data_IF_480565135272
#
_entry.id   IF_480565135272
#
_cell.length_a   1.000
_cell.length_b   1.000
_cell.length_c   1.000
_cell.angle_alpha   90.00
_cell.angle_beta   90.00
_cell.angle_gamma   90.00
#
_symmetry.space_group_name_H-M   'P 1'
#
loop_
_entity.id
_entity.type
_entity.pdbx_description
1 polymer ?
#
# COMPACT_ATOMS: atom_id res chain seq x y z
N UNK A 1 -25.70 1.21 1.32
CA UNK A 1 -26.76 1.40 0.01
C UNK A 1 -26.57 0.11 -0.87
N UNK A 2 -27.13 -0.48 -1.35
CA UNK A 2 -27.15 -1.28 -2.11
C UNK A 2 -27.22 -1.01 -3.62
N UNK A 3 -25.86 -1.53 -4.43
CA UNK A 3 -25.66 -0.65 -5.79
C UNK A 3 -25.24 -1.71 -6.93
N UNK A 4 -26.20 -1.51 -8.18
CA UNK A 4 -25.76 -2.52 -9.11
C UNK A 4 -25.24 -1.44 -10.33
N UNK A 5 -23.75 -1.63 -10.45
CA UNK A 5 -22.90 -1.11 -11.74
C UNK A 5 -23.00 -1.76 -12.79
N UNK A 6 -23.97 -1.18 -13.82
CA UNK A 6 -24.20 -1.80 -14.98
C UNK A 6 -23.45 -0.89 -16.08
N UNK A 7 -23.81 -1.46 -17.16
CA UNK A 7 -23.18 -0.85 -18.97
C UNK A 7 -21.80 -0.52 -18.93
N UNK A 8 -20.78 -1.22 -18.03
CA UNK A 8 -19.31 -1.57 -18.34
C UNK A 8 -18.13 -2.15 -18.45
N UNK A 9 -17.50 -1.80 -18.94
CA UNK A 9 -16.52 -2.76 -19.49
C UNK A 9 -15.79 -3.31 -18.60
N UNK A 10 -15.83 -4.55 -17.45
CA UNK A 10 -15.55 -4.98 -16.71
C UNK A 10 -14.67 -5.75 -16.70
N UNK A 11 -13.52 -5.51 -15.99
CA UNK A 11 -12.50 -6.98 -15.79
C UNK A 11 -12.18 -7.62 -14.55
N UNK A 12 -12.66 -8.66 -15.21
CA UNK A 12 -12.62 -9.93 -14.46
C UNK A 12 -11.45 -10.99 -14.35
N UNK A 13 -11.40 -12.28 -13.57
CA UNK A 13 -10.14 -13.14 -13.79
C UNK A 13 -10.16 -13.58 -14.91
N UNK A 14 -10.97 -13.59 -15.87
CA UNK A 14 -11.03 -14.29 -17.03
C UNK A 14 -11.17 -13.10 -18.35
N UNK A 15 -10.76 -11.96 -17.85
CA UNK A 15 -10.58 -10.96 -18.83
C UNK A 15 -11.69 -9.55 -18.73
N UNK A 16 -11.95 -8.84 -19.61
CA UNK A 16 -12.92 -8.37 -20.03
C UNK A 16 -14.21 -8.59 -20.21
N UNK A 17 -15.37 -8.21 -19.78
CA UNK A 17 -16.48 -8.57 -19.78
C UNK A 17 -17.37 -7.07 -20.03
N UNK A 18 -18.22 -7.08 -21.03
CA UNK A 18 -19.49 -6.36 -21.17
C UNK A 18 -20.66 -6.87 -21.00
N UNK A 19 -21.10 -8.03 -20.84
CA UNK A 19 -22.34 -8.64 -20.66
C UNK A 19 -22.59 -8.82 -18.88
N UNK A 20 -21.63 -8.02 -18.03
CA UNK A 20 -22.29 -8.32 -16.32
C UNK A 20 -22.20 -6.79 -15.77
N UNK A 21 -23.08 -7.34 -14.94
CA UNK A 21 -23.45 -6.34 -13.57
C UNK A 21 -22.37 -6.29 -12.60
N UNK A 22 -22.27 -5.31 -11.63
CA UNK A 22 -21.42 -5.86 -10.51
C UNK A 22 -22.43 -5.47 -9.20
N UNK A 23 -23.21 -6.06 -8.54
CA UNK A 23 -23.65 -6.04 -7.33
C UNK A 23 -23.27 -5.41 -6.14
N UNK A 24 -22.81 -4.21 -5.13
CA UNK A 24 -22.60 -4.15 -4.49
C UNK A 24 -23.22 -3.80 -3.31
N UNK A 25 -23.10 -4.33 -1.96
CA UNK A 25 -23.71 -4.03 -0.87
C UNK A 25 -23.14 -3.84 0.38
N UNK A 26 -23.17 -2.72 0.85
CA UNK A 26 -22.85 -2.48 2.55
C UNK A 26 -20.74 -1.95 2.31
N UNK A 27 -20.13 -1.40 0.80
CA UNK A 27 -19.23 -1.07 0.48
C UNK A 27 -18.50 -2.76 0.44
N UNK A 28 -19.07 -3.73 -0.02
CA UNK A 28 -18.38 -5.21 -0.50
C UNK A 28 -19.35 -5.49 -2.09
N UNK A 29 -17.96 -6.04 -3.02
CA UNK A 29 -18.78 -6.58 -4.06
C UNK A 29 -19.44 -7.84 -3.75
N UNK A 30 -20.60 -7.90 -3.70
CA UNK A 30 -21.61 -9.02 -3.36
C UNK A 30 -21.49 -10.28 -4.00
N UNK A 31 -21.45 -9.50 -5.80
CA UNK A 31 -21.85 -10.42 -6.86
C UNK A 31 -21.42 -9.85 -8.25
N UNK A 32 -20.68 -10.83 -8.86
CA UNK A 32 -20.48 -9.87 -10.53
C UNK A 32 -21.61 -11.25 -11.20
N UNK A 33 -22.27 -10.65 -11.79
CA UNK A 33 -23.55 -11.63 -12.44
C UNK A 33 -23.89 -11.08 -13.89
N UNK A 34 -24.78 -11.99 -14.54
CA UNK A 34 -24.81 -11.13 -16.19
C UNK A 34 -25.95 -9.99 -16.29
N UNK A 35 -25.63 -9.55 -16.84
CA UNK A 35 -26.57 -8.11 -17.04
C UNK A 35 -27.81 -8.43 -16.95
N UNK A 36 -28.27 -9.10 -17.49
CA UNK A 36 -30.11 -9.52 -17.25
C UNK A 36 -30.29 -10.70 -15.95
N UNK A 37 -29.51 -10.38 -15.36
CA UNK A 37 -29.52 -11.36 -14.03
C UNK A 37 -30.78 -10.62 -12.97
N UNK A 38 -32.01 -11.24 -12.61
CA UNK A 38 -32.97 -11.02 -11.97
C UNK A 38 -32.41 -9.74 -10.49
N UNK A 39 -31.22 -10.75 -10.02
CA UNK A 39 -31.07 -9.82 -8.81
C UNK A 39 -30.63 -8.40 -9.21
N UNK A 40 -30.77 -7.75 -10.19
CA UNK A 40 -29.64 -6.21 -10.56
C UNK A 40 -31.00 -5.00 -10.29
N UNK A 41 -32.45 -5.86 -10.50
CA UNK A 41 -33.01 -5.11 -10.39
C UNK A 41 -33.81 -4.67 -8.76
N UNK A 42 -32.85 -5.57 -7.68
CA UNK A 42 -33.34 -5.07 -6.34
C UNK A 42 -32.36 -4.12 -5.44
N UNK A 43 -31.41 -3.55 -6.53
CA UNK A 43 -30.36 -2.50 -6.25
C UNK A 43 -30.47 -1.19 -6.92
N UNK A 44 -30.02 -0.44 -6.40
CA UNK A 44 -30.23 0.64 -6.83
C UNK A 44 -28.87 0.90 -8.38
N UNK A 45 -29.56 1.00 -9.59
CA UNK A 45 -28.82 1.47 -10.74
C UNK A 45 -27.75 2.43 -11.01
N UNK A 46 -26.67 2.03 -11.03
CA UNK A 46 -25.30 3.08 -11.47
C UNK A 46 -24.93 2.54 -12.68
N UNK A 47 -25.53 3.33 -13.57
CA UNK A 47 -25.16 3.35 -14.94
C UNK A 47 -23.71 3.73 -15.77
N UNK A 48 -22.80 3.29 -15.68
CA UNK A 48 -21.41 3.64 -16.38
C UNK A 48 -21.35 3.91 -17.46
N UNK A 49 -22.47 4.24 -17.96
CA UNK A 49 -21.67 4.64 -19.70
C UNK A 49 -21.35 4.07 -20.66
N UNK A 50 -20.63 3.06 -20.38
CA UNK A 50 -19.89 2.13 -21.30
C UNK A 50 -18.11 2.14 -20.95
N UNK A 51 -17.99 2.81 -19.90
CA UNK A 51 -16.58 2.85 -19.19
C UNK A 51 -15.99 1.82 -18.71
N UNK A 52 -14.80 1.87 -18.33
CA UNK A 52 -13.83 0.73 -18.06
C UNK A 52 -14.51 0.57 -16.52
N UNK A 53 -14.26 -0.48 -15.58
CA UNK A 53 -14.11 -0.90 -14.66
C UNK A 53 -13.63 -2.09 -14.05
N UNK A 54 -12.27 -1.26 -13.52
CA UNK A 54 -11.27 -1.56 -12.98
C UNK A 54 -11.15 -2.23 -11.32
N UNK A 55 -10.50 -2.78 -10.94
CA UNK A 55 -10.17 -2.99 -9.45
C UNK A 55 -9.59 -2.03 -9.34
N UNK A 56 -9.32 -0.93 -7.66
CA UNK A 56 -8.45 -0.13 -7.91
C UNK A 56 -6.94 -0.33 -7.64
N UNK A 57 -6.35 0.73 -7.75
CA UNK A 57 -4.50 0.62 -7.85
C UNK A 57 -4.43 0.31 -6.50
N UNK A 58 -3.06 -0.99 -6.37
CA UNK A 58 -2.73 -0.84 -4.86
C UNK A 58 -1.30 0.01 -5.11
N UNK A 59 -0.74 0.73 -4.59
CA UNK A 59 0.45 1.49 -4.63
C UNK A 59 1.37 0.70 -3.68
N UNK A 60 2.35 -0.02 -3.96
CA UNK A 60 3.13 -0.33 -2.86
C UNK A 60 4.43 0.90 -2.63
N UNK A 61 4.56 1.75 -2.94
CA UNK A 61 5.93 2.86 -2.76
C UNK A 61 4.95 4.18 -3.29
N UNK A 62 4.66 4.78 -2.16
CA UNK A 62 3.92 6.28 -2.20
C UNK A 62 5.37 7.33 -1.02
N UNK A 63 6.38 7.83 -1.59
CA UNK A 63 6.64 8.50 -0.85
C UNK A 63 6.20 10.01 -0.67
N UNK A 64 5.19 10.72 -1.29
CA UNK A 64 4.53 12.05 -1.08
C UNK A 64 3.40 11.76 -1.89
N UNK A 65 2.76 12.95 -2.01
CA UNK A 65 1.15 13.84 -3.08
C UNK A 65 1.50 14.85 -2.51
N UNK A 66 0.17 15.25 -3.23
CA UNK A 66 -0.12 16.29 -2.62
C UNK A 66 0.34 17.72 -2.27
N UNK A 67 1.68 17.81 -2.45
CA UNK A 67 2.57 18.61 -1.80
C UNK A 67 3.07 18.53 -0.75
N UNK A 68 3.38 17.47 -0.35
CA UNK A 68 4.04 17.33 0.56
C UNK A 68 4.92 15.47 0.57
N UNK A 69 6.08 15.65 1.64
CA UNK A 69 6.64 13.88 1.53
C UNK A 69 6.41 13.39 2.85
N UNK A 70 6.64 12.21 2.83
CA UNK A 70 5.61 11.35 3.99
C UNK A 70 7.62 11.76 5.06
N UNK A 71 8.55 11.83 4.61
CA UNK A 71 10.11 11.75 5.82
C UNK A 71 9.69 13.08 6.15
N UNK A 72 9.20 14.64 5.50
CA UNK A 72 9.64 15.62 5.93
C UNK A 72 8.40 15.72 7.78
N UNK A 73 7.51 14.61 7.56
CA UNK A 73 6.49 15.04 8.40
C UNK A 73 5.79 13.86 8.14
N UNK A 74 6.15 12.70 8.92
CA UNK A 74 5.47 11.53 9.29
C UNK A 74 4.20 11.37 10.04
N UNK A 75 3.12 12.19 9.53
CA UNK A 75 1.85 12.25 10.37
C UNK A 75 0.63 11.52 10.02
N UNK A 76 -0.47 11.25 10.75
CA UNK A 76 -1.60 11.35 9.98
C UNK A 76 -1.97 12.54 8.89
N UNK A 77 -1.91 13.44 9.26
CA UNK A 77 -2.25 14.29 8.67
C UNK A 77 -1.98 14.46 6.99
N UNK A 78 -0.50 14.15 6.76
CA UNK A 78 0.63 13.86 5.71
C UNK A 78 0.05 13.09 4.94
N UNK A 79 -0.43 11.44 5.23
CA UNK A 79 -0.76 10.27 4.81
C UNK A 79 -2.01 10.50 4.43
N UNK A 80 -3.25 11.18 5.54
CA UNK A 80 -4.19 11.61 4.27
C UNK A 80 -4.27 12.23 3.35
N UNK A 81 -3.63 13.56 3.23
CA UNK A 81 -2.87 14.43 2.24
C UNK A 81 -2.65 13.38 0.89
N UNK A 82 -1.35 12.50 1.40
CA UNK A 82 -1.03 12.40 0.24
C UNK A 82 -2.30 11.24 -0.33
N UNK A 83 -2.94 10.32 0.35
CA UNK A 83 -3.84 9.15 -0.07
C UNK A 83 -5.14 9.88 -0.62
N UNK A 84 -5.47 11.06 -0.68
CA UNK A 84 -6.35 12.17 -0.88
C UNK A 84 -5.99 12.39 -2.89
N UNK A 85 -4.14 12.97 -2.65
CA UNK A 85 -3.71 13.35 -3.91
C UNK A 85 -3.90 12.08 -4.99
N UNK A 86 -2.85 10.71 -4.31
CA UNK A 86 -3.75 9.24 -5.60
C UNK A 86 -4.65 8.70 -5.97
N UNK A 87 -5.65 9.07 -4.55
CA UNK A 87 -6.73 8.56 -5.24
C UNK A 87 -7.93 9.08 -6.45
N UNK A 88 -7.16 10.27 -6.67
CA UNK A 88 -7.93 10.78 -8.27
C UNK A 88 -7.17 10.13 -8.85
N UNK A 89 -6.41 9.32 -9.22
CA UNK A 89 -5.44 8.29 -9.91
C UNK A 89 -6.07 7.43 -10.17
N UNK A 90 -6.88 6.53 -9.27
CA UNK A 90 -7.41 5.50 -9.25
C UNK A 90 -7.09 4.33 -7.76
N UNK A 91 -5.99 5.03 -7.23
CA UNK A 91 -5.70 4.67 -5.80
C UNK A 91 -6.10 4.27 -4.82
N UNK A 92 -7.01 3.15 -4.66
CA UNK A 92 -7.74 2.47 -3.52
C UNK A 92 -6.94 2.17 -2.27
N UNK A 93 -5.92 1.42 -2.76
CA UNK A 93 -4.73 1.09 -1.24
C UNK A 93 -3.64 1.49 -1.46
N UNK A 94 -2.44 2.00 -0.52
CA UNK A 94 -1.42 2.44 -0.79
C UNK A 94 -0.43 2.24 0.88
N UNK A 95 1.03 2.09 0.66
CA UNK A 95 1.73 1.92 1.62
C UNK A 95 2.62 3.76 1.55
N UNK A 96 2.02 4.76 2.41
CA UNK A 96 3.33 5.33 2.30
C UNK A 96 4.45 4.84 3.11
N UNK A 97 5.49 5.76 2.28
CA UNK A 97 7.10 5.05 1.86
C UNK A 97 8.06 6.40 2.48
N UNK A 98 8.41 5.63 3.74
CA UNK A 98 9.64 6.24 4.14
C UNK A 98 11.18 5.69 4.06
N UNK A 99 11.45 7.09 3.13
CA UNK A 99 13.00 6.31 2.31
C UNK A 99 13.99 6.68 3.64
N UNK A 100 14.89 6.05 3.87
CA UNK A 100 16.09 5.47 4.94
C UNK A 100 16.46 6.73 5.67
N UNK A 101 16.38 6.78 6.80
CA UNK A 101 16.12 8.20 7.90
C UNK A 101 16.98 7.24 9.26
N UNK A 102 16.63 8.14 10.14
CA UNK A 102 17.23 7.81 11.59
C UNK A 102 15.75 7.29 12.23
N UNK A 103 16.72 6.56 13.33
CA UNK A 103 15.40 5.08 13.91
C UNK A 103 14.44 5.78 14.49
N UNK A 104 14.37 7.44 15.15
CA UNK A 104 13.31 8.27 15.96
C UNK A 104 12.20 8.23 14.69
N UNK A 105 12.54 8.80 13.06
CA UNK A 105 11.75 9.27 12.30
C UNK A 105 11.24 8.26 12.01
N UNK A 106 11.88 6.65 11.82
CA UNK A 106 11.07 5.45 11.49
C UNK A 106 9.99 4.86 12.57
N UNK A 107 10.38 5.11 14.17
CA UNK A 107 9.50 5.03 14.83
C UNK A 107 8.08 5.93 14.54
N UNK A 108 8.17 7.02 14.47
CA UNK A 108 6.95 8.25 14.05
C UNK A 108 6.14 7.75 13.02
N UNK A 109 7.31 7.38 11.87
CA UNK A 109 6.07 6.66 10.52
C UNK A 109 5.55 5.76 10.86
N UNK A 110 6.01 4.66 11.33
CA UNK A 110 5.12 3.04 12.20
C UNK A 110 4.16 3.78 12.96
N UNK A 111 4.30 4.14 13.85
CA UNK A 111 2.84 5.24 14.68
C UNK A 111 2.12 5.68 13.92
N UNK A 112 2.39 6.67 12.68
CA UNK A 112 1.66 7.76 12.11
C UNK A 112 1.11 6.92 11.58
N UNK A 113 1.62 5.71 10.96
CA UNK A 113 0.51 4.64 10.07
C UNK A 113 -0.28 4.02 10.65
N UNK A 114 0.34 3.50 11.50
CA UNK A 114 -0.90 2.68 12.97
C UNK A 114 -2.02 3.62 13.56
N UNK A 115 -2.14 4.59 13.59
CA UNK A 115 -3.10 5.94 14.12
C UNK A 115 -3.63 5.71 12.96
N UNK A 116 -3.40 6.01 11.07
CA UNK A 116 -3.76 6.66 10.27
C UNK A 116 -5.02 5.27 9.97
N UNK A 117 -4.28 4.02 9.98
CA UNK A 117 -5.51 2.84 9.99
C UNK A 117 -6.21 2.79 10.54
N UNK A 118 -6.25 3.06 12.33
CA UNK A 118 -7.40 2.91 13.31
C UNK A 118 -7.91 3.74 13.15
N UNK A 119 -7.66 5.57 12.70
CA UNK A 119 -8.81 6.80 12.64
C UNK A 119 -9.59 6.05 11.43
N UNK A 120 -9.50 4.96 10.32
CA UNK A 120 -9.94 5.09 8.99
C UNK A 120 -9.86 5.60 7.72
N UNK A 121 -8.00 6.29 7.83
CA UNK A 121 -7.61 6.81 6.92
C UNK A 121 -8.13 6.20 5.44
N UNK A 122 -8.75 6.63 4.32
CA UNK A 122 -8.90 5.32 3.33
C UNK A 122 -7.56 5.25 2.43
N UNK A 123 -7.05 3.81 2.23
CA UNK A 123 -6.91 3.66 1.37
C UNK A 123 -5.05 3.17 2.40
N UNK A 124 -5.35 3.20 3.51
CA UNK A 124 -3.97 3.13 3.90
C UNK A 124 -3.42 1.53 4.30
N UNK A 125 -2.85 0.29 4.06
CA UNK A 125 -3.08 -0.74 4.10
C UNK A 125 -1.62 -1.08 4.94
N UNK A 126 -0.99 -0.56 4.89
CA UNK A 126 0.24 -0.73 5.81
C UNK A 126 1.32 0.66 5.38
N UNK A 127 2.34 0.26 5.68
CA UNK A 127 3.72 1.35 5.64
C UNK A 127 4.76 0.53 4.77
N UNK A 128 5.50 1.30 3.76
CA UNK A 128 6.79 0.76 3.27
C UNK A 128 8.01 1.47 3.89
N UNK A 129 9.19 0.26 4.42
CA UNK A 129 10.07 1.21 4.44
C UNK A 129 11.66 0.89 3.71
N UNK A 130 11.42 2.15 3.29
CA UNK A 130 12.72 1.73 2.03
C UNK A 130 13.97 2.33 2.44
N UNK A 131 14.64 1.21 2.91
CA UNK A 131 16.11 1.07 4.03
C UNK A 131 16.14 1.25 5.26
N UNK A 132 16.67 1.54 6.36
CA UNK A 132 17.94 1.77 5.96
C UNK A 132 19.21 1.21 5.67
N UNK A 133 19.02 0.08 5.33
CA UNK A 133 19.61 -1.64 5.16
C UNK A 133 20.02 -1.69 3.79
N UNK A 134 20.70 -0.85 3.23
CA UNK A 134 21.26 -0.47 1.59
C UNK A 134 22.35 -0.62 1.70
N UNK A 135 22.71 -0.72 0.32
CA UNK A 135 23.83 -0.92 -0.14
C UNK A 135 24.61 0.60 -0.72
N UNK A 136 25.44 0.99 -0.10
CA UNK A 136 25.91 2.60 -0.72
C UNK A 136 25.87 2.56 -1.90
N UNK A 137 26.95 1.61 -2.63
CA UNK A 137 26.72 1.96 -4.07
C UNK A 137 25.39 1.78 -5.13
N UNK A 138 24.66 1.43 -4.29
CA UNK A 138 23.21 1.52 -5.06
C UNK A 138 22.15 2.33 -4.48
N UNK A 139 22.66 3.32 -3.73
CA UNK A 139 22.15 4.03 -2.78
C UNK A 139 21.01 5.40 -3.25
N UNK A 140 20.71 5.66 -4.33
CA UNK A 140 20.40 6.60 -5.41
C UNK A 140 20.02 7.52 -4.66
N UNK A 141 18.68 8.34 -4.11
CA UNK A 141 18.73 9.57 -3.21
C UNK A 141 18.69 9.36 -2.13
N UNK A 142 19.00 8.29 -1.45
CA UNK A 142 19.15 7.85 -0.35
C UNK A 142 20.34 8.31 0.46
N UNK A 143 20.29 9.21 1.95
CA UNK A 143 21.45 9.78 2.54
C UNK A 143 22.04 8.23 2.95
N UNK A 144 23.58 7.83 2.20
CA UNK A 144 23.95 6.91 3.09
C UNK A 144 24.43 6.91 4.31
N UNK A 145 24.43 8.51 5.12
CA UNK A 145 25.12 8.39 6.48
C UNK A 145 23.34 7.46 7.67
N UNK A 146 22.48 7.34 7.15
CA UNK A 146 21.53 6.81 7.54
C UNK A 146 22.06 5.29 7.80
N UNK A 147 22.42 4.86 6.33
CA UNK A 147 22.37 3.59 6.35
C UNK A 147 23.49 2.70 7.40
N UNK A 148 22.83 1.51 7.70
CA UNK A 148 23.19 0.45 9.11
C UNK A 148 22.71 -0.96 8.87
N UNK A 149 23.41 -1.84 9.28
CA UNK A 149 23.28 -2.96 9.21
C UNK A 149 22.11 -3.08 10.33
N UNK A 150 21.11 -4.29 10.38
CA UNK A 150 20.02 -3.98 11.28
C UNK A 150 20.59 -5.22 12.47
N UNK A 151 20.29 -4.44 13.59
CA UNK A 151 20.42 -5.39 14.96
C UNK A 151 18.72 -5.64 15.43
N UNK A 152 18.96 -6.32 16.33
CA UNK A 152 17.65 -6.81 17.36
C UNK A 152 16.27 -5.98 17.18
N UNK A 153 16.76 -4.75 17.53
CA UNK A 153 15.69 -3.46 17.36
C UNK A 153 15.50 -3.13 16.56
N UNK A 154 16.07 -2.80 15.73
CA UNK A 154 15.69 -2.86 14.74
C UNK A 154 14.67 -3.22 13.66
N UNK A 155 15.03 -4.62 14.04
CA UNK A 155 14.00 -6.16 13.22
C UNK A 155 12.19 -5.64 14.24
N UNK A 156 12.44 -5.71 15.72
CA UNK A 156 11.69 -5.59 16.25
C UNK A 156 10.67 -4.01 16.04
N UNK A 157 11.25 -2.90 15.72
CA UNK A 157 10.69 -2.30 15.03
C UNK A 157 9.94 -1.92 13.50
N UNK A 158 10.67 -2.77 12.69
CA UNK A 158 10.45 -3.19 11.85
C UNK A 158 8.81 -4.13 11.52
N UNK A 159 9.26 -4.93 12.71
CA UNK A 159 7.75 -5.83 12.75
C UNK A 159 6.79 -5.23 13.97
N UNK A 160 6.75 -3.77 14.15
CA UNK A 160 5.98 -3.86 15.25
C UNK A 160 4.53 -2.93 14.83
N UNK A 161 4.02 -2.58 13.43
CA UNK A 161 2.82 -2.31 13.01
C UNK A 161 2.29 -3.65 13.03
N UNK A 162 0.88 -3.53 14.14
CA UNK A 162 -0.17 -4.55 14.18
C UNK A 162 -1.31 -4.38 13.50
N UNK A 163 -2.09 -3.45 12.82
CA UNK A 163 -3.09 -3.34 12.10
C UNK A 163 -2.80 -2.88 10.66
N UNK A 164 -1.49 -3.52 10.30
CA UNK A 164 -1.69 -3.08 8.71
C UNK A 164 0.01 -3.96 7.99
N UNK A 165 0.04 -3.76 7.08
CA UNK A 165 1.38 -4.88 6.29
C UNK A 165 2.55 -3.44 6.20
N UNK A 166 3.89 -4.46 7.02
CA UNK A 166 5.09 -4.02 6.46
C UNK A 166 5.45 -4.52 5.44
N UNK A 167 6.09 -3.62 4.47
CA UNK A 167 7.15 -4.17 3.68
C UNK A 167 8.23 -3.43 4.04
N UNK A 168 9.82 -4.02 3.42
CA UNK A 168 10.80 -3.39 3.67
C UNK A 168 12.00 -3.92 2.29
N UNK A 169 12.56 -3.00 2.03
CA UNK A 169 13.27 -3.22 0.88
C UNK A 169 14.37 -2.93 1.33
N UNK A 170 15.52 -3.68 1.39
CA UNK A 170 16.70 -4.05 1.52
C UNK A 170 17.96 -4.64 0.58
N UNK A 171 19.21 -4.78 0.87
CA UNK A 171 20.09 -4.97 -0.38
C UNK A 171 20.16 -6.45 0.96
N UNK A 172 20.12 -7.45 0.45
CA UNK A 172 20.31 -8.63 1.07
C UNK A 172 21.76 -9.13 1.43
N UNK A 173 23.16 -8.63 0.39
CA UNK A 173 24.21 -8.41 1.38
C UNK A 173 24.46 -7.71 2.32
N UNK A 174 23.70 -6.44 2.71
CA UNK A 174 24.02 -6.12 3.91
C UNK A 174 23.36 -6.34 5.23
N UNK A 175 22.20 -6.91 5.14
CA UNK A 175 21.61 -8.21 6.17
C UNK A 175 21.68 -9.63 6.14
N UNK A 176 22.32 -9.65 7.52
CA UNK A 176 22.68 -11.21 7.63
C UNK A 176 21.26 -12.13 7.66
N UNK A 177 21.06 -13.56 7.10
CA UNK A 177 20.33 -13.82 6.54
C UNK A 177 19.76 -14.24 7.77
N UNK A 178 19.52 -14.33 8.97
CA UNK A 178 19.18 -14.77 9.77
C UNK A 178 18.00 -13.82 10.21
N UNK A 179 18.66 -12.69 10.61
CA UNK A 179 17.75 -11.19 10.46
C UNK A 179 16.54 -11.26 9.14
N UNK A 180 16.85 -11.48 8.32
CA UNK A 180 16.06 -12.20 6.89
C UNK A 180 14.58 -12.58 7.41
N UNK A 181 15.45 -14.15 7.63
CA UNK A 181 14.16 -15.00 8.33
C UNK A 181 13.11 -14.60 9.31
N UNK A 182 14.21 -13.60 10.13
CA UNK A 182 13.63 -13.22 11.39
C UNK A 182 12.20 -12.15 11.04
N UNK A 183 12.65 -11.25 10.08
CA UNK A 183 11.76 -10.11 9.33
C UNK A 183 10.46 -10.78 8.78
N UNK A 184 10.74 -12.06 7.92
CA UNK A 184 9.78 -12.68 7.16
C UNK A 184 9.16 -13.74 8.37
N UNK A 185 9.17 -13.89 9.59
CA UNK A 185 8.57 -14.91 10.61
C UNK A 185 7.71 -13.91 11.25
N UNK A 186 8.29 -12.99 11.58
CA UNK A 186 7.10 -11.73 12.61
C UNK A 186 6.18 -11.22 11.03
N UNK A 187 5.95 -11.81 10.01
CA UNK A 187 4.95 -11.13 8.79
C UNK A 187 5.55 -9.68 8.23
N UNK A 188 6.85 -9.62 8.11
CA UNK A 188 7.34 -8.87 7.26
C UNK A 188 7.48 -8.91 5.49
N UNK A 189 7.20 -8.29 4.89
CA UNK A 189 7.08 -8.78 3.83
C UNK A 189 8.69 -8.08 2.93
N UNK A 190 9.30 -8.61 3.08
CA UNK A 190 10.80 -8.33 2.43
C UNK A 190 11.25 -8.24 0.68
N UNK A 191 12.00 -7.25 0.76
CA UNK A 191 11.95 -6.99 -0.77
C UNK A 191 13.56 -6.40 -1.15
N UNK A 192 14.08 -7.64 -2.02
CA UNK A 192 15.54 -6.78 -2.92
C UNK A 192 15.56 -5.72 -3.45
N UNK A 193 16.34 -4.67 -3.18
CA UNK A 193 16.45 -3.42 -3.55
C UNK A 193 17.48 -2.52 -3.27
N UNK A 194 17.89 -1.52 -3.52
CA UNK A 194 19.49 -0.79 -3.84
C UNK A 194 19.91 -1.86 -3.34
N UNK A 195 20.28 -3.01 -3.96
CA UNK A 195 21.48 -3.86 -3.45
C UNK A 195 22.24 -4.23 -5.18
N UNK A 196 23.95 -4.49 -5.09
CA UNK A 196 24.40 -5.30 -5.70
C UNK A 196 25.18 -6.63 -5.52
N UNK A 197 23.77 -7.03 -5.17
CA UNK A 197 24.05 -8.96 -4.94
C UNK A 197 23.26 -9.67 -6.25
N UNK A 198 23.60 -10.35 -6.56
CA UNK A 198 23.97 -11.00 -7.87
C UNK A 198 22.83 -12.43 -7.76
#
# INVERSE_FOLDING_TARGET
MATALVNARVLTADGFRDDVAVLVDAGVIDAVVAADDHRVSDFDIEDLGGDLLLPGFIDCQVNGGGGVLFNDAPTVATIRRIGEAHRRFGTTGFLPTLISDDIDVMREAIAAVGAAIAEGVPGVIGIHLEGPYLAPARRGVHDETKFRIPDADDIALASSLRNGRTLLTLAPERVPVDSIRELVRRGVIVCAGHTAAT
#
